data_IF_764565078583
#
_entry.id   IF_764565078583
#
_cell.length_a   1.000
_cell.length_b   1.000
_cell.length_c   1.000
_cell.angle_alpha   90.00
_cell.angle_beta   90.00
_cell.angle_gamma   90.00
#
_symmetry.space_group_name_H-M   'P 1'
#
loop_
_entity.id
_entity.type
_entity.pdbx_description
1 polymer ?
#
# COMPACT_ATOMS: atom_id res chain seq x y z
N UNK A 1 19.62 8.13 21.18
CA UNK A 1 20.40 8.14 19.54
C UNK A 1 19.84 6.42 19.26
N UNK A 2 18.82 6.17 18.14
CA UNK A 2 18.79 4.81 17.68
C UNK A 2 19.85 4.24 16.58
N UNK A 3 19.98 2.82 16.42
CA UNK A 3 21.39 3.10 15.33
C UNK A 3 20.33 1.74 14.59
N UNK A 4 20.49 1.90 13.00
CA UNK A 4 20.19 1.31 11.98
C UNK A 4 18.55 1.02 12.40
N UNK A 5 17.94 2.04 12.53
CA UNK A 5 16.43 2.12 12.15
C UNK A 5 15.99 1.87 10.86
N UNK A 6 15.02 1.27 10.24
CA UNK A 6 14.08 1.07 9.07
C UNK A 6 14.60 -0.37 8.82
N UNK A 7 14.98 -0.58 7.54
CA UNK A 7 15.43 -1.99 6.70
C UNK A 7 14.19 -2.37 6.30
N UNK A 8 13.88 -1.65 5.94
CA UNK A 8 12.57 -1.71 4.93
C UNK A 8 12.59 -2.13 3.39
N UNK A 9 12.89 -3.35 2.54
CA UNK A 9 13.55 -3.19 1.52
C UNK A 9 12.41 -3.17 0.34
N UNK A 10 12.85 -3.10 -0.48
CA UNK A 10 12.47 -2.63 -2.25
C UNK A 10 12.92 -3.76 -2.85
N UNK A 11 12.14 -3.68 -4.46
CA UNK A 11 12.24 -4.17 -5.45
C UNK A 11 13.54 -4.40 -5.94
N UNK A 12 14.33 -5.43 -6.45
CA UNK A 12 15.42 -5.53 -7.51
C UNK A 12 15.02 -4.26 -8.23
N UNK A 13 16.11 -3.03 -8.42
CA UNK A 13 16.79 -2.51 -9.92
C UNK A 13 17.25 -3.38 -10.69
N UNK A 14 16.82 -4.22 -11.36
CA UNK A 14 17.67 -5.08 -12.68
C UNK A 14 18.67 -4.02 -13.64
N UNK A 15 18.25 -2.37 -13.72
CA UNK A 15 18.73 -1.49 -14.33
C UNK A 15 20.58 -1.44 -13.97
N UNK A 16 20.44 -1.74 -12.54
CA UNK A 16 21.81 -1.51 -12.00
C UNK A 16 22.59 -2.64 -12.34
N UNK A 17 22.35 -4.39 -12.98
CA UNK A 17 23.16 -5.25 -13.89
C UNK A 17 24.46 -4.45 -14.41
N UNK A 18 23.82 -3.86 -15.16
CA UNK A 18 24.88 -3.33 -16.24
C UNK A 18 26.00 -2.16 -15.64
N UNK A 19 26.00 -1.77 -14.22
CA UNK A 19 26.89 -0.94 -13.94
C UNK A 19 28.08 -1.73 -13.54
N UNK A 20 28.20 -3.01 -12.89
CA UNK A 20 29.05 -4.11 -12.35
C UNK A 20 30.33 -4.36 -13.47
N UNK A 21 30.82 -3.35 -13.78
CA UNK A 21 31.94 -3.53 -14.50
C UNK A 21 33.53 -3.86 -14.41
N UNK A 22 33.52 -3.74 -12.92
CA UNK A 22 34.62 -4.46 -12.09
C UNK A 22 34.41 -5.68 -11.77
N UNK A 23 35.48 -5.95 -10.52
CA UNK A 23 35.80 -7.37 -10.33
C UNK A 23 34.90 -7.79 -9.44
N UNK A 24 33.70 -7.08 -9.05
CA UNK A 24 32.11 -7.90 -8.44
C UNK A 24 31.10 -7.91 -9.77
N UNK A 25 30.62 -9.21 -9.32
CA UNK A 25 29.27 -9.31 -10.35
C UNK A 25 28.24 -9.64 -9.17
N UNK A 26 27.11 -9.01 -10.06
CA UNK A 26 26.01 -8.67 -9.83
C UNK A 26 25.04 -10.18 -9.37
N UNK A 27 25.47 -11.59 -9.17
CA UNK A 27 25.03 -12.50 -9.63
C UNK A 27 23.64 -12.95 -9.25
N UNK A 28 23.52 -12.25 -8.18
CA UNK A 28 22.01 -12.66 -7.48
C UNK A 28 21.01 -11.96 -7.79
N UNK A 29 21.23 -10.57 -8.46
CA UNK A 29 20.60 -9.51 -9.26
C UNK A 29 20.36 -10.62 -10.92
N UNK A 30 20.79 -11.29 -11.17
CA UNK A 30 20.99 -12.13 -12.72
C UNK A 30 20.23 -13.38 -12.45
N UNK A 31 20.25 -13.88 -11.42
CA UNK A 31 19.33 -15.07 -10.71
C UNK A 31 17.94 -14.02 -10.50
N UNK A 32 17.43 -13.51 -10.16
CA UNK A 32 16.39 -12.90 -9.39
C UNK A 32 15.69 -12.09 -11.01
N UNK A 33 16.32 -12.00 -11.82
CA UNK A 33 15.97 -11.36 -13.22
C UNK A 33 15.43 -12.79 -13.97
N UNK A 34 16.41 -13.88 -13.40
CA UNK A 34 15.88 -14.94 -15.06
C UNK A 34 14.72 -15.64 -13.76
N UNK A 35 14.86 -15.65 -12.36
CA UNK A 35 13.39 -16.07 -12.01
C UNK A 35 11.92 -15.32 -12.51
N UNK A 36 12.00 -14.23 -12.32
CA UNK A 36 11.22 -13.30 -12.78
C UNK A 36 10.69 -13.80 -14.43
N UNK A 37 11.49 -13.42 -15.56
CA UNK A 37 11.46 -14.07 -16.43
C UNK A 37 10.66 -15.51 -16.59
N UNK A 38 11.05 -16.66 -15.75
CA UNK A 38 10.81 -18.00 -15.56
C UNK A 38 9.17 -17.53 -14.99
N UNK A 39 8.91 -17.08 -14.19
CA UNK A 39 7.28 -16.44 -13.97
C UNK A 39 6.23 -15.55 -14.63
N UNK A 40 6.86 -15.06 -15.69
CA UNK A 40 6.21 -14.64 -16.71
C UNK A 40 5.95 -13.10 -16.53
N UNK A 41 6.81 -12.62 -15.84
CA UNK A 41 6.73 -11.07 -15.02
C UNK A 41 8.16 -10.13 -15.36
N UNK A 42 9.11 -10.62 -16.09
CA UNK A 42 10.08 -10.21 -16.40
C UNK A 42 9.59 -8.43 -17.16
N UNK A 43 8.60 -8.27 -17.59
CA UNK A 43 8.16 -6.78 -18.06
C UNK A 43 7.42 -5.84 -16.99
N UNK A 44 7.18 -6.04 -15.63
CA UNK A 44 6.83 -5.65 -14.72
C UNK A 44 7.95 -5.47 -13.50
N UNK A 45 9.32 -5.51 -13.81
CA UNK A 45 10.22 -5.28 -13.02
C UNK A 45 10.52 -3.78 -12.44
N UNK A 46 10.66 -2.96 -13.44
CA UNK A 46 10.09 -1.75 -13.13
C UNK A 46 8.88 -1.14 -12.09
N UNK A 47 8.16 -1.63 -12.51
CA UNK A 47 6.67 -1.50 -11.91
C UNK A 47 6.87 -1.90 -10.89
N UNK A 48 7.38 -3.38 -10.01
CA UNK A 48 7.56 -4.05 -8.74
C UNK A 48 8.33 -2.97 -8.29
N UNK A 49 9.87 -2.74 -8.81
CA UNK A 49 10.36 -1.43 -8.17
C UNK A 49 9.73 -0.16 -7.80
N UNK A 50 8.93 0.62 -8.32
CA UNK A 50 8.42 1.63 -8.68
C UNK A 50 7.33 1.89 -7.64
N UNK A 51 6.57 0.55 -7.19
CA UNK A 51 5.47 0.24 -6.43
C UNK A 51 5.63 0.15 -5.24
N UNK A 52 6.64 -0.92 -5.28
CA UNK A 52 7.42 -1.63 -3.83
C UNK A 52 8.20 -0.14 -2.89
N UNK A 53 9.39 0.26 -4.26
CA UNK A 53 9.50 1.57 -3.74
C UNK A 53 8.63 2.65 -2.98
N UNK A 54 7.55 3.03 -2.92
CA UNK A 54 6.74 3.92 -2.91
C UNK A 54 5.87 3.39 -1.20
N UNK A 55 6.08 2.31 -1.31
CA UNK A 55 6.09 1.81 0.33
C UNK A 55 7.19 1.43 0.80
N UNK A 56 8.15 1.33 0.60
CA UNK A 56 9.37 1.48 1.08
C UNK A 56 9.64 3.20 1.94
N UNK A 57 9.14 3.76 1.08
CA UNK A 57 9.08 5.45 1.11
C UNK A 57 8.37 5.99 2.29
N UNK A 58 7.10 5.32 2.15
CA UNK A 58 6.08 5.24 3.21
C UNK A 58 6.35 4.44 4.81
N UNK A 59 6.72 3.59 4.37
CA UNK A 59 7.45 3.01 6.06
C UNK A 59 8.67 3.80 6.66
N UNK A 60 9.42 4.00 5.95
CA UNK A 60 10.96 5.07 6.15
C UNK A 60 10.41 6.63 6.95
N UNK A 61 8.93 7.31 6.41
CA UNK A 61 8.61 8.08 6.38
C UNK A 61 7.96 7.77 8.13
N UNK A 62 6.81 6.93 8.07
CA UNK A 62 6.11 6.56 9.13
C UNK A 62 7.09 6.29 10.16
N UNK A 63 8.09 5.42 9.76
CA UNK A 63 9.62 5.12 11.12
C UNK A 63 10.08 6.60 11.88
N UNK A 64 10.93 7.82 10.95
CA UNK A 64 11.66 8.60 11.18
C UNK A 64 10.21 9.22 11.68
N UNK A 65 9.11 9.79 11.35
CA UNK A 65 8.51 11.07 12.21
C UNK A 65 8.08 10.24 13.50
N UNK A 66 8.59 9.35 13.71
CA UNK A 66 7.81 8.49 14.87
C UNK A 66 9.19 8.52 15.81
N UNK A 67 10.27 8.73 15.78
CA UNK A 67 11.30 9.17 15.88
C UNK A 67 11.68 10.53 16.46
N UNK A 68 11.31 11.24 15.56
CA UNK A 68 10.88 12.52 15.59
C UNK A 68 10.13 13.10 16.96
N UNK A 69 8.74 12.54 16.62
CA UNK A 69 7.17 12.25 17.61
C UNK A 69 7.71 12.07 19.11
N UNK A 70 8.99 11.63 19.16
CA UNK A 70 9.01 11.13 20.48
C UNK A 70 10.13 11.92 21.36
N UNK A 71 9.63 12.54 22.41
CA UNK A 71 10.53 13.45 23.34
C UNK A 71 11.34 13.25 23.95
N UNK A 72 12.57 13.45 24.00
CA UNK A 72 14.09 13.46 24.54
C UNK A 72 15.16 12.44 23.57
N UNK A 73 14.31 11.44 22.47
CA UNK A 73 15.14 10.86 21.29
C UNK A 73 15.93 11.63 20.74
N UNK A 74 16.81 11.61 21.00
CA UNK A 74 18.05 12.22 20.66
C UNK A 74 18.58 12.13 19.37
N UNK A 75 17.58 10.96 18.68
CA UNK A 75 18.11 11.06 16.66
C UNK A 75 18.02 10.05 16.29
N UNK A 76 18.59 9.03 15.32
CA UNK A 76 18.42 8.31 14.76
C UNK A 76 19.63 7.43 13.52
N UNK A 77 19.98 6.84 13.22
CA UNK A 77 20.54 6.81 11.84
C UNK A 77 20.16 5.28 11.39
N UNK A 78 19.75 5.41 10.14
CA UNK A 78 19.35 4.38 9.28
C UNK A 78 20.57 3.45 8.93
N UNK A 79 19.59 2.22 8.54
CA UNK A 79 20.73 0.84 7.52
C UNK A 79 20.16 0.90 6.41
N UNK A 80 20.97 1.37 5.55
CA UNK A 80 21.32 2.66 5.66
C UNK A 80 20.78 4.00 4.21
N UNK A 81 21.05 4.82 3.93
CA UNK A 81 20.00 5.70 2.63
C UNK A 81 20.60 4.92 1.25
N UNK A 82 21.20 3.89 1.38
CA UNK A 82 21.96 2.88 -0.01
C UNK A 82 21.60 2.01 0.44
N UNK A 83 21.75 1.10 -0.97
CA UNK A 83 21.54 -0.65 -0.74
C UNK A 83 23.31 -0.99 -0.50
N UNK A 84 23.43 -1.91 0.33
CA UNK A 84 24.73 -2.75 0.76
C UNK A 84 24.56 -3.88 -0.18
N UNK A 85 25.46 -4.17 -0.78
CA UNK A 85 26.12 -5.43 -1.80
C UNK A 85 26.33 -6.39 -0.77
N UNK A 86 26.80 -6.12 -0.02
CA UNK A 86 26.99 -7.21 0.69
C UNK A 86 26.07 -8.33 1.43
N UNK A 87 26.64 -9.72 2.15
CA UNK A 87 25.67 -10.59 2.71
C UNK A 87 24.34 -11.23 2.24
N UNK A 88 24.48 -11.06 1.29
CA UNK A 88 23.33 -11.72 0.19
C UNK A 88 22.19 -10.38 -0.15
N UNK A 89 22.93 -8.87 -0.35
CA UNK A 89 22.35 -7.99 -0.75
C UNK A 89 20.89 -6.92 0.10
N UNK A 90 21.10 -6.53 1.12
CA UNK A 90 19.99 -5.48 1.43
C UNK A 90 19.36 -4.67 0.76
N UNK A 91 18.47 -4.58 0.24
CA UNK A 91 17.68 -3.67 -1.01
C UNK A 91 16.99 -2.86 -0.13
N UNK A 92 17.44 -2.67 1.30
CA UNK A 92 16.76 -1.27 2.32
C UNK A 92 17.57 0.26 1.76
N UNK A 93 17.99 0.44 1.14
CA UNK A 93 18.37 1.78 0.77
C UNK A 93 17.25 2.95 -0.31
N UNK A 94 17.38 3.91 -0.38
CA UNK A 94 16.26 4.76 -1.13
C UNK A 94 17.50 5.02 -2.14
N UNK A 95 18.52 4.97 -2.21
CA UNK A 95 19.49 4.96 -3.16
C UNK A 95 20.32 3.67 -3.46
N UNK A 96 20.69 3.06 -5.11
CA UNK A 96 21.67 1.93 -4.92
C UNK A 96 23.10 2.10 -4.80
N UNK A 97 23.70 0.85 -4.56
CA UNK A 97 25.24 0.73 -4.43
C UNK A 97 26.11 2.09 -4.76
N UNK A 98 25.83 2.45 -5.81
CA UNK A 98 26.32 3.40 -6.62
C UNK A 98 26.37 5.34 -6.31
N UNK A 99 25.24 4.80 -5.11
CA UNK A 99 24.96 6.57 -4.71
C UNK A 99 23.74 6.97 -5.80
N UNK A 100 23.13 6.40 -6.78
CA UNK A 100 22.26 7.02 -7.52
C UNK A 100 20.53 6.90 -7.03
N UNK A 101 19.79 7.65 -7.42
CA UNK A 101 18.54 7.07 -7.22
C UNK A 101 18.11 6.27 -8.34
N UNK A 102 17.12 5.61 -6.60
CA UNK A 102 16.47 4.35 -7.92
C UNK A 102 14.80 5.35 -8.52
N UNK A 103 14.75 6.17 -8.23
CA UNK A 103 13.60 7.03 -9.08
C UNK A 103 12.01 7.06 -8.39
N UNK A 104 12.07 6.21 -7.29
CA UNK A 104 10.30 6.26 -6.78
C UNK A 104 9.87 7.76 -5.40
N UNK A 105 11.42 7.86 -5.11
CA UNK A 105 11.41 9.06 -4.23
C UNK A 105 12.85 10.21 -4.92
N UNK A 106 11.76 11.26 -4.78
CA UNK A 106 13.35 12.32 -4.98
C UNK A 106 13.79 13.04 -3.61
N UNK A 107 15.32 13.39 -3.35
CA UNK A 107 15.85 14.38 -2.24
C UNK A 107 15.05 15.42 -1.90
N UNK A 108 14.15 16.11 -2.69
CA UNK A 108 13.20 16.90 -2.12
C UNK A 108 11.67 16.33 -1.29
N UNK A 109 11.11 15.47 -1.70
CA UNK A 109 10.35 14.43 -1.06
C UNK A 109 10.66 13.91 0.18
N UNK A 110 12.06 13.36 0.22
CA UNK A 110 12.43 12.40 1.39
C UNK A 110 12.95 13.79 2.58
N UNK A 111 13.15 15.00 1.90
CA UNK A 111 13.62 15.87 2.98
C UNK A 111 12.58 16.66 4.07
N UNK A 112 11.23 16.45 3.17
CA UNK A 112 10.37 16.75 4.21
C UNK A 112 10.07 15.87 5.46
N UNK A 113 10.30 15.10 5.39
CA UNK A 113 10.19 14.06 6.87
C UNK A 113 11.39 13.85 6.95
N UNK A 114 12.76 13.89 6.83
CA UNK A 114 14.07 13.70 6.97
C UNK A 114 14.75 15.18 7.25
N UNK A 115 14.68 16.05 7.95
CA UNK A 115 15.43 17.41 8.20
C UNK A 115 15.46 17.88 9.01
N UNK A 116 16.17 18.98 8.89
CA UNK A 116 16.51 19.63 10.33
C UNK A 116 15.65 20.39 11.24
N UNK A 117 14.46 20.80 10.46
CA UNK A 117 13.21 21.00 10.56
C UNK A 117 11.91 19.90 10.23
N UNK A 118 11.16 19.80 10.64
CA UNK A 118 10.23 18.61 10.57
C UNK A 118 8.81 18.77 11.17
N UNK A 119 8.08 19.43 10.51
CA UNK A 119 6.55 19.46 10.50
C UNK A 119 6.09 18.24 11.03
N UNK A 120 5.24 17.95 11.86
CA UNK A 120 4.68 16.40 12.36
C UNK A 120 3.64 16.96 12.95
N UNK A 121 2.54 15.92 12.04
CA UNK A 121 0.97 15.54 12.75
C UNK A 121 0.82 14.15 13.51
N UNK A 122 0.16 14.02 14.18
CA UNK A 122 -0.44 12.83 14.95
C UNK A 122 -1.70 12.82 14.80
N UNK A 123 -2.17 11.78 13.86
CA UNK A 123 -3.53 11.34 13.47
C UNK A 123 -3.88 10.08 14.32
N UNK A 124 -4.95 9.87 14.63
CA UNK A 124 -5.30 8.88 15.38
C UNK A 124 -5.65 7.30 14.36
N UNK A 125 -6.39 8.12 13.01
CA UNK A 125 -6.65 7.37 12.19
C UNK A 125 -6.45 7.99 10.83
N UNK A 126 -5.94 6.91 9.31
CA UNK A 126 -6.29 8.25 8.02
C UNK A 126 -7.09 7.92 7.50
N UNK A 127 -8.27 7.02 7.84
CA UNK A 127 -9.57 6.65 7.02
C UNK A 127 -10.94 7.00 7.99
N UNK A 128 -11.82 8.06 6.92
CA UNK A 128 -12.56 8.85 7.92
C UNK A 128 -13.89 8.27 6.96
N UNK A 129 -15.29 8.91 7.47
CA UNK A 129 -16.50 8.63 7.19
C UNK A 129 -16.52 10.20 6.86
N UNK A 130 -17.26 10.28 5.72
CA UNK A 130 -18.01 11.78 5.29
C UNK A 130 -18.94 12.17 6.84
N UNK A 131 -18.89 13.67 7.70
CA UNK A 131 -19.19 13.90 8.28
C UNK A 131 -18.54 13.31 10.03
N UNK A 132 -17.52 12.82 9.87
CA UNK A 132 -16.46 12.94 10.77
C UNK A 132 -15.55 14.05 10.97
N UNK A 133 -15.29 14.24 12.18
CA UNK A 133 -14.36 15.28 12.86
C UNK A 133 -12.63 14.55 12.23
N UNK A 134 -12.07 15.62 11.02
CA UNK A 134 -10.43 15.64 11.43
C UNK A 134 -9.89 15.93 12.65
N UNK A 135 -9.40 15.43 13.42
CA UNK A 135 -8.64 16.05 13.99
C UNK A 135 -7.26 15.67 14.42
N UNK A 136 -6.04 16.65 14.06
CA UNK A 136 -4.72 16.05 13.99
C UNK A 136 -3.79 17.21 14.45
N UNK A 137 -3.08 16.84 15.78
CA UNK A 137 -2.54 17.46 17.02
C UNK A 137 -0.81 17.70 15.99
N UNK A 138 -1.06 19.09 15.97
CA UNK A 138 0.16 19.19 15.11
C UNK A 138 1.38 19.55 16.03
N UNK A 139 2.66 19.20 15.84
CA UNK A 139 4.17 19.18 16.48
C UNK A 139 4.84 19.93 15.55
N UNK A 140 6.27 20.02 15.88
CA UNK A 140 7.64 20.16 14.94
C UNK A 140 8.96 19.12 15.91
N UNK A 141 9.72 18.97 15.15
CA UNK A 141 11.16 18.62 15.49
C UNK A 141 11.71 19.98 14.86
N UNK A 142 12.62 20.48 15.61
CA UNK A 142 13.70 21.56 15.03
C UNK A 142 14.92 21.59 15.84
N UNK A 143 15.76 20.35 14.80
CA UNK A 143 17.29 20.31 15.05
C UNK A 143 18.40 21.50 14.14
N UNK A 144 17.94 22.69 13.89
CA UNK A 144 18.58 23.19 13.13
C UNK A 144 19.52 23.92 14.56
N UNK A 145 20.58 24.70 13.97
CA UNK A 145 21.76 25.54 14.66
C UNK A 145 21.02 26.79 15.65
N UNK A 146 19.50 27.06 15.26
CA UNK A 146 19.24 27.76 15.75
C UNK A 146 18.08 27.80 15.99
N UNK A 147 17.11 28.48 16.98
CA UNK A 147 15.72 29.09 17.53
C UNK A 147 14.65 29.39 16.22
N UNK A 148 14.03 29.22 15.94
CA UNK A 148 12.56 29.86 14.68
C UNK A 148 11.82 30.58 15.53
N UNK A 149 12.05 31.69 15.32
CA UNK A 149 11.22 32.97 15.76
C UNK A 149 9.97 33.36 15.14
N UNK A 150 9.07 33.63 15.91
CA UNK A 150 7.82 34.41 15.27
C UNK A 150 7.16 33.79 14.57
N UNK A 151 7.09 32.22 14.23
CA UNK A 151 6.97 31.72 13.19
C UNK A 151 5.28 31.44 13.44
N UNK A 152 4.60 31.27 12.09
CA UNK A 152 3.11 31.22 11.87
C UNK A 152 3.23 30.07 11.35
N UNK A 153 2.73 28.54 11.83
CA UNK A 153 2.33 27.21 10.92
C UNK A 153 1.58 27.75 9.89
N UNK A 154 1.39 27.31 9.37
CA UNK A 154 0.23 26.96 7.80
C UNK A 154 -0.05 25.66 7.29
N UNK A 155 -1.50 25.61 7.82
CA UNK A 155 -2.09 24.30 7.10
C UNK A 155 -2.91 24.41 5.71
N UNK A 156 -3.20 23.39 4.64
CA UNK A 156 -4.16 22.94 3.97
C UNK A 156 -4.32 21.43 3.61
N UNK A 157 -5.66 21.52 3.36
CA UNK A 157 -6.36 20.25 3.15
C UNK A 157 -6.73 20.01 1.55
N UNK A 158 -6.26 19.83 0.80
CA UNK A 158 -6.51 19.79 -0.70
C UNK A 158 -6.88 18.12 -1.22
N UNK A 159 -7.91 18.09 -1.99
CA UNK A 159 -7.75 17.10 -2.95
C UNK A 159 -6.36 16.29 -3.77
N UNK A 160 -6.46 15.49 -4.67
CA UNK A 160 -5.16 15.01 -5.38
C UNK A 160 -4.91 15.93 -6.54
N UNK A 161 -5.96 16.21 -6.93
CA UNK A 161 -6.38 17.47 -8.36
C UNK A 161 -5.85 19.12 -7.98
N UNK A 162 -5.84 18.88 -6.66
CA UNK A 162 -5.18 20.15 -5.84
C UNK A 162 -6.05 21.42 -5.41
N UNK A 163 -7.20 20.92 -5.53
CA UNK A 163 -8.43 21.83 -4.94
C UNK A 163 -7.90 21.74 -3.83
N UNK A 164 -8.32 23.12 -3.20
CA UNK A 164 -8.58 23.27 -1.11
C UNK A 164 -9.63 23.20 -0.71
N UNK A 165 -9.98 22.10 -0.18
CA UNK A 165 -11.18 22.06 0.77
C UNK A 165 -11.26 22.74 1.94
N UNK A 166 -9.95 23.03 2.59
CA UNK A 166 -9.62 23.58 3.71
C UNK A 166 -8.50 24.20 3.69
N UNK A 167 -8.40 25.29 4.64
CA UNK A 167 -7.03 25.72 5.08
C UNK A 167 -6.81 26.69 6.30
N UNK A 168 -5.45 26.82 6.46
CA UNK A 168 -5.19 27.93 7.57
C UNK A 168 -4.32 27.68 8.64
N UNK A 169 -4.07 29.08 9.79
CA UNK A 169 -3.25 29.06 10.31
C UNK A 169 -3.07 28.56 11.37
N UNK A 170 -1.99 28.31 12.68
CA UNK A 170 -1.70 27.90 13.72
C UNK A 170 -1.94 29.22 14.82
N UNK A 171 -1.28 28.74 15.92
CA UNK A 171 -0.99 30.25 16.57
C UNK A 171 0.86 30.38 16.22
N UNK A 172 0.52 32.03 16.51
CA UNK A 172 1.96 32.27 16.19
C UNK A 172 3.32 32.05 17.40
N UNK A 173 4.38 31.38 17.09
CA UNK A 173 4.80 30.84 18.34
C UNK A 173 6.28 30.93 17.93
N UNK A 174 7.57 30.58 19.24
CA UNK A 174 9.20 30.55 18.88
C UNK A 174 8.99 29.11 18.69
N UNK A 175 9.91 28.97 18.46
CA UNK A 175 10.27 26.93 18.03
C UNK A 175 11.51 26.36 18.79
N UNK A 176 11.87 26.65 19.57
CA UNK A 176 12.94 25.74 20.78
C UNK A 176 13.60 25.02 19.84
N UNK A 177 14.83 24.58 19.95
CA UNK A 177 15.31 23.54 19.72
C UNK A 177 15.30 22.21 20.30
N UNK A 178 15.21 20.95 19.61
CA UNK A 178 14.43 19.94 20.00
C UNK A 178 13.08 19.33 19.51
N UNK A 179 12.20 18.48 20.09
CA UNK A 179 11.53 18.18 19.68
C UNK A 179 10.06 17.87 20.52
N UNK A 180 8.85 17.54 20.04
CA UNK A 180 7.65 17.43 20.30
C UNK A 180 7.24 18.87 20.80
N UNK A 181 7.76 19.69 20.04
CA UNK A 181 7.01 21.16 20.15
C UNK A 181 6.01 21.40 19.50
N UNK A 182 4.85 21.49 20.89
CA UNK A 182 3.37 21.55 20.19
C UNK A 182 2.96 22.93 19.59
N UNK A 183 2.06 22.81 18.10
CA UNK A 183 1.90 24.22 17.87
C UNK A 183 0.29 24.49 17.47
N UNK A 184 -0.30 23.49 17.89
CA UNK A 184 -1.76 23.18 18.30
C UNK A 184 -2.29 22.13 17.25
N UNK A 185 -4.14 22.49 17.21
CA UNK A 185 -4.51 21.41 16.59
C UNK A 185 -5.30 21.90 15.61
N UNK A 186 -5.22 20.99 14.02
CA UNK A 186 -6.56 20.96 13.72
C UNK A 186 -7.77 20.55 13.86
N UNK A 187 -8.74 21.08 13.34
CA UNK A 187 -10.14 20.79 13.65
C UNK A 187 -10.84 20.89 12.61
N UNK A 188 -11.15 20.35 11.93
CA UNK A 188 -11.87 19.87 10.27
C UNK A 188 -13.26 18.89 10.35
N UNK A 189 -14.18 19.24 10.18
CA UNK A 189 -15.51 18.56 10.26
C UNK A 189 -15.53 18.13 8.44
N UNK A 190 -15.44 17.01 8.07
CA UNK A 190 -15.61 16.14 6.97
C UNK A 190 -16.71 16.44 6.30
N UNK A 191 -17.15 17.61 5.26
CA UNK A 191 -18.45 17.39 4.72
C UNK A 191 -18.88 16.42 3.63
N UNK A 192 -20.14 16.69 3.57
CA UNK A 192 -20.66 14.74 3.11
C UNK A 192 -21.00 15.60 1.49
N UNK A 193 -20.21 14.93 0.73
CA UNK A 193 -20.27 15.18 -0.99
C UNK A 193 -20.80 13.45 -1.70
N UNK A 194 -21.10 12.67 -0.70
CA UNK A 194 -20.93 11.75 -1.25
C UNK A 194 -20.21 10.79 -2.82
N UNK A 195 -19.10 11.09 -2.64
CA UNK A 195 -17.98 10.80 -3.37
C UNK A 195 -16.59 10.31 -2.41
N UNK A 196 -16.28 8.73 -2.44
CA UNK A 196 -14.98 9.09 -2.21
C UNK A 196 -13.88 9.46 -2.35
N UNK A 197 -12.88 9.70 -1.90
CA UNK A 197 -11.93 10.72 -2.05
C UNK A 197 -10.70 10.83 -1.32
N UNK A 198 -9.44 10.72 -1.80
CA UNK A 198 -7.93 11.27 -1.02
C UNK A 198 -7.72 12.51 -0.89
N UNK A 199 -7.47 12.99 0.44
CA UNK A 199 -6.91 14.60 0.92
C UNK A 199 -5.54 14.47 1.53
N UNK A 200 -4.87 15.21 1.07
CA UNK A 200 -3.77 15.45 1.28
C UNK A 200 -3.59 16.77 2.12
N UNK A 201 -3.46 16.47 3.54
CA UNK A 201 -2.85 17.03 4.70
C UNK A 201 -1.70 17.99 4.69
N UNK A 202 -1.18 19.04 4.39
CA UNK A 202 -0.27 19.75 4.29
C UNK A 202 0.11 20.48 5.16
N UNK A 203 1.32 21.04 6.23
CA UNK A 203 1.47 21.32 7.16
C UNK A 203 3.11 22.31 6.85
N UNK A 204 2.92 23.58 7.18
CA UNK A 204 4.13 24.22 6.71
C UNK A 204 4.96 24.83 8.18
N UNK A 205 5.92 24.80 8.11
CA UNK A 205 6.34 25.84 9.32
C UNK A 205 7.93 26.45 8.50
N UNK A 206 7.58 27.44 8.62
CA UNK A 206 8.66 28.73 7.97
C UNK A 206 8.51 27.55 6.49
N UNK A 207 10.48 27.51 6.18
CA UNK A 207 9.91 26.77 4.58
C UNK A 207 10.07 25.54 4.60
N UNK A 208 9.98 25.41 5.78
CA UNK A 208 9.58 23.40 5.95
C UNK A 208 8.17 22.78 5.71
N UNK A 209 8.21 21.72 4.69
CA UNK A 209 6.79 21.76 4.75
C UNK A 209 6.87 19.79 4.96
N UNK A 210 5.70 19.20 5.27
CA UNK A 210 5.59 17.73 5.28
C UNK A 210 4.02 17.43 5.23
N UNK A 211 3.21 16.10 4.31
CA UNK A 211 2.08 16.16 4.42
C UNK A 211 2.28 14.57 4.41
N UNK A 212 0.32 14.28 4.37
CA UNK A 212 -0.09 13.28 5.19
C UNK A 212 -1.20 12.57 4.17
N UNK A 213 -1.41 11.77 3.59
CA UNK A 213 -2.69 11.35 3.12
C UNK A 213 -3.81 10.56 3.97
N UNK A 214 -4.95 10.87 3.57
CA UNK A 214 -6.55 10.44 4.32
C UNK A 214 -7.13 10.34 3.29
N UNK A 215 -7.91 9.09 3.55
CA UNK A 215 -9.00 8.60 3.01
C UNK A 215 -10.42 8.67 3.59
N UNK A 216 -11.53 9.35 2.44
CA UNK A 216 -12.66 9.76 3.14
C UNK A 216 -13.65 9.03 2.07
N UNK A 217 -14.45 8.08 2.96
CA UNK A 217 -15.64 7.48 2.63
C UNK A 217 -16.93 8.03 2.57
N UNK A 218 -18.04 8.26 1.95
CA UNK A 218 -19.33 8.45 2.34
C UNK A 218 -20.19 6.89 2.37
N UNK A 219 -21.07 7.18 3.35
CA UNK A 219 -21.93 6.75 4.55
C UNK A 219 -22.29 5.67 2.99
N UNK A 220 -22.24 3.92 3.35
CA UNK A 220 -22.91 3.60 2.48
C UNK A 220 -23.77 2.83 2.82
N UNK A 221 -25.10 3.07 2.35
CA UNK A 221 -26.58 2.49 2.93
C UNK A 221 -27.10 1.19 1.71
N UNK A 222 -26.82 0.08 2.17
CA UNK A 222 -27.67 -1.33 1.20
C UNK A 222 -26.76 -1.43 -0.02
N UNK A 223 -25.75 -1.95 0.17
CA UNK A 223 -24.42 -2.50 -1.47
C UNK A 223 -25.04 -3.34 -1.69
N UNK A 224 -25.84 -4.30 -1.38
CA UNK A 224 -26.56 -5.17 -2.00
C UNK A 224 -27.90 -4.68 -2.58
N UNK A 225 -28.52 -4.26 -2.72
CA UNK A 225 -30.38 -4.32 -2.03
C UNK A 225 -30.33 -4.88 -3.95
N UNK A 226 -29.48 -3.88 -4.49
CA UNK A 226 -29.85 -4.30 -6.12
C UNK A 226 -28.97 -4.97 -6.92
N UNK A 227 -28.18 -5.98 -6.44
CA UNK A 227 -27.22 -6.87 -7.52
C UNK A 227 -27.71 -8.36 -7.38
N UNK A 228 -27.75 -8.87 -8.62
CA UNK A 228 -27.42 -10.41 -9.23
C UNK A 228 -26.50 -11.35 -8.63
N UNK A 229 -25.84 -10.62 -7.81
CA UNK A 229 -24.35 -11.00 -7.68
C UNK A 229 -24.44 -11.93 -6.20
N UNK A 230 -23.81 -12.77 -6.40
CA UNK A 230 -23.89 -14.03 -4.92
C UNK A 230 -22.47 -13.50 -4.33
N UNK A 231 -22.81 -13.20 -3.00
CA UNK A 231 -21.54 -12.98 -2.62
C UNK A 231 -21.25 -14.29 -1.30
N UNK A 232 -20.22 -14.90 -1.30
CA UNK A 232 -19.77 -15.90 -0.98
C UNK A 232 -18.47 -16.02 -0.48
N UNK A 233 -18.30 -17.03 0.66
CA UNK A 233 -16.74 -17.67 0.86
C UNK A 233 -16.21 -18.86 0.34
N UNK A 234 -17.37 -19.91 -0.03
CA UNK A 234 -17.17 -21.09 -0.54
C UNK A 234 -17.67 -21.68 -1.79
N UNK A 235 -16.79 -22.63 -2.31
CA UNK A 235 -17.56 -23.55 -3.82
C UNK A 235 -18.43 -24.57 -3.76
N UNK A 236 -19.34 -23.94 -2.74
CA UNK A 236 -20.69 -25.10 -2.29
C UNK A 236 -21.78 -25.24 -3.64
N UNK A 237 -22.63 -26.46 -3.74
CA UNK A 237 -23.45 -26.53 -4.65
C UNK A 237 -24.20 -25.30 -5.01
N UNK A 238 -24.50 -24.08 -3.94
CA UNK A 238 -25.18 -23.39 -4.20
C UNK A 238 -24.00 -22.02 -5.10
N UNK A 239 -23.15 -22.07 -5.02
CA UNK A 239 -22.15 -20.92 -5.98
C UNK A 239 -22.14 -21.70 -7.09
N UNK A 240 -21.57 -23.36 -7.22
CA UNK A 240 -21.42 -23.89 -8.30
C UNK A 240 -22.72 -23.76 -9.55
N UNK A 241 -24.32 -23.65 -8.69
CA UNK A 241 -25.05 -23.84 -9.16
C UNK A 241 -25.99 -22.19 -10.10
N UNK A 242 -25.18 -21.35 -9.21
CA UNK A 242 -25.20 -20.06 -9.50
C UNK A 242 -24.16 -19.65 -10.94
N UNK A 243 -22.71 -20.65 -11.10
CA UNK A 243 -21.82 -19.89 -12.06
C UNK A 243 -22.43 -21.06 -13.20
N UNK A 244 -23.12 -21.93 -12.72
CA UNK A 244 -23.78 -22.91 -13.85
C UNK A 244 -24.70 -22.12 -14.85
N UNK A 245 -25.43 -21.31 -14.18
CA UNK A 245 -27.12 -20.57 -14.80
C UNK A 245 -26.47 -19.44 -15.32
N UNK A 246 -25.03 -19.06 -15.18
CA UNK A 246 -24.44 -17.82 -15.83
C UNK A 246 -24.45 -16.32 -14.95
N UNK A 247 -24.81 -16.62 -13.79
CA UNK A 247 -24.58 -15.55 -12.53
C UNK A 247 -23.48 -15.26 -12.52
N UNK A 248 -23.48 -14.04 -11.64
CA UNK A 248 -22.00 -12.89 -11.07
C UNK A 248 -21.57 -13.55 -9.73
N UNK A 249 -20.73 -13.88 -9.70
CA UNK A 249 -20.21 -14.56 -8.01
C UNK A 249 -19.19 -13.35 -7.52
N UNK A 250 -19.07 -13.12 -6.44
CA UNK A 250 -17.95 -12.72 -6.02
C UNK A 250 -17.52 -13.51 -4.46
N UNK A 251 -16.06 -14.64 -4.84
CA UNK A 251 -15.37 -15.43 -3.91
C UNK A 251 -14.84 -14.25 -3.30
N UNK A 252 -15.07 -14.07 -1.70
CA UNK A 252 -14.41 -13.50 -0.94
C UNK A 252 -14.22 -14.35 0.31
N UNK A 253 -12.62 -14.45 0.25
CA UNK A 253 -12.32 -15.50 1.15
C UNK A 253 -11.71 -15.18 2.14
N UNK A 254 -10.98 -14.48 2.39
CA UNK A 254 -10.70 -13.52 3.56
C UNK A 254 -9.19 -14.12 4.07
N UNK A 255 -8.71 -14.34 5.23
CA UNK A 255 -7.74 -14.75 5.80
C UNK A 255 -7.69 -15.98 6.08
N UNK A 256 -6.77 -16.87 6.39
CA UNK A 256 -6.84 -18.53 6.25
C UNK A 256 -8.15 -19.56 5.36
N UNK A 257 -8.07 -19.13 4.37
CA UNK A 257 -9.18 -19.76 3.52
C UNK A 257 -8.75 -19.90 2.49
N UNK A 258 -7.43 -19.32 1.81
CA UNK A 258 -6.94 -20.19 1.11
C UNK A 258 -6.12 -21.36 1.55
N UNK A 259 -5.51 -22.23 0.30
CA UNK A 259 -5.06 -23.38 0.96
C UNK A 259 -3.41 -23.06 0.47
N UNK A 260 -2.61 -23.97 1.31
CA UNK A 260 -0.87 -24.22 1.92
C UNK A 260 -0.49 -24.85 0.24
N UNK A 261 0.49 -23.47 -0.61
CA UNK A 261 0.84 -24.29 -1.93
C UNK A 261 -0.05 -23.24 -2.92
N UNK A 262 -1.20 -22.81 -3.03
CA UNK A 262 -2.35 -22.42 -3.45
C UNK A 262 -2.39 -20.59 -3.17
N UNK A 263 -1.58 -19.97 -2.07
CA UNK A 263 -1.13 -18.94 -1.22
C UNK A 263 -1.07 -18.64 -0.03
N UNK A 264 -1.98 -19.81 1.36
CA UNK A 264 -2.20 -19.37 2.16
C UNK A 264 -1.17 -19.13 2.55
N UNK A 265 -0.29 -19.79 2.44
CA UNK A 265 1.49 -19.62 3.02
C UNK A 265 1.94 -18.16 2.89
N UNK A 266 1.64 -17.59 2.13
CA UNK A 266 2.29 -16.27 1.89
C UNK A 266 1.76 -15.32 2.99
N UNK A 267 3.33 -14.90 3.93
CA UNK A 267 2.68 -13.79 4.57
C UNK A 267 2.26 -12.52 4.60
N UNK A 268 1.40 -12.29 4.26
CA UNK A 268 0.72 -10.39 3.67
C UNK A 268 0.99 -10.03 4.66
N UNK A 269 1.09 -8.23 4.80
CA UNK A 269 1.39 -7.44 5.67
C UNK A 269 0.99 -6.00 4.83
N UNK A 270 0.71 -5.15 5.79
CA UNK A 270 1.37 -3.67 5.15
C UNK A 270 2.64 -3.10 4.74
N UNK A 271 3.31 -3.53 5.75
CA UNK A 271 4.68 -3.23 5.52
C UNK A 271 5.51 -4.10 4.14
N UNK A 272 6.55 -3.50 4.22
CA UNK A 272 7.48 -4.10 3.00
C UNK A 272 7.88 -5.10 4.14
N UNK A 273 8.69 -6.35 3.43
CA UNK A 273 9.97 -6.98 4.19
C UNK A 273 10.41 -6.49 4.64
N UNK A 274 10.96 -6.90 5.91
CA UNK A 274 11.78 -6.06 7.09
C UNK A 274 13.26 -7.05 6.64
N UNK A 275 14.51 -6.71 6.62
CA UNK A 275 15.99 -7.14 6.31
C UNK A 275 16.18 -7.69 7.70
N UNK A 276 16.30 -9.09 7.89
CA UNK A 276 16.86 -10.12 6.99
C UNK A 276 15.29 -11.25 7.68
N UNK A 277 14.17 -12.19 6.77
CA UNK A 277 13.63 -12.39 7.05
C UNK A 277 14.34 -14.22 7.28
N UNK A 278 15.49 -14.47 6.79
CA UNK A 278 15.75 -15.47 7.17
C UNK A 278 16.60 -15.76 8.62
N UNK A 279 16.86 -14.84 8.98
CA UNK A 279 17.53 -14.38 10.62
C UNK A 279 16.86 -14.05 11.60
N UNK A 280 15.18 -13.63 10.97
CA UNK A 280 14.09 -13.48 11.96
C UNK A 280 13.21 -15.00 11.87
N UNK A 281 13.72 -16.05 11.77
CA UNK A 281 12.84 -17.63 11.01
C UNK A 281 11.57 -17.39 10.29
N UNK A 282 11.74 -16.85 9.38
CA UNK A 282 10.38 -16.43 8.17
C UNK A 282 9.83 -15.44 8.49
N UNK A 283 9.77 -14.65 9.51
CA UNK A 283 8.71 -13.15 9.98
C UNK A 283 8.25 -12.40 9.02
N UNK A 284 7.01 -12.32 9.33
CA UNK A 284 5.91 -11.69 8.17
C UNK A 284 6.02 -10.15 7.98
N UNK A 285 6.04 -9.37 7.01
CA UNK A 285 5.27 -9.76 5.99
C UNK A 285 6.37 -10.33 4.95
N UNK A 286 6.14 -11.44 3.99
CA UNK A 286 6.39 -12.09 2.87
C UNK A 286 6.69 -11.37 1.51
N UNK A 287 6.04 -10.41 1.61
CA UNK A 287 5.30 -9.49 0.15
C UNK A 287 5.69 -7.86 0.64
N UNK A 288 6.46 -7.39 -0.69
CA UNK A 288 6.90 -6.22 -0.89
C UNK A 288 5.87 -4.58 -1.47
N UNK A 289 4.32 -5.26 -0.90
CA UNK A 289 3.14 -4.01 -1.21
C UNK A 289 2.31 -4.60 -2.09
N UNK A 290 1.10 -3.62 -3.08
CA UNK A 290 0.59 -4.15 -4.13
C UNK A 290 1.09 -3.45 -5.15
N UNK A 291 0.41 -4.19 -6.76
CA UNK A 291 0.45 -2.95 -8.17
C UNK A 291 -0.64 -3.64 -9.01
N UNK A 292 -0.94 -2.27 -8.65
CA UNK A 292 -3.07 -2.14 -9.54
C UNK A 292 -2.57 -1.19 -10.86
N UNK A 293 -3.62 -1.04 -11.44
CA UNK A 293 -4.29 -0.21 -12.44
C UNK A 293 -4.96 0.91 -11.74
N UNK A 294 -4.87 1.95 -11.19
CA UNK A 294 -5.88 2.80 -10.24
C UNK A 294 -7.08 3.44 -11.50
N UNK A 295 -6.97 2.94 -12.35
CA UNK A 295 -7.94 3.61 -13.43
C UNK A 295 -8.70 2.56 -13.90
N UNK A 296 -8.64 1.20 -13.60
CA UNK A 296 -9.19 0.26 -13.70
C UNK A 296 -10.57 0.12 -13.24
N UNK A 297 -11.56 -0.03 -13.85
CA UNK A 297 -12.82 0.06 -13.63
C UNK A 297 -13.81 -0.57 -11.79
N UNK A 298 -12.67 -1.95 -11.67
CA UNK A 298 -13.17 -2.42 -10.63
C UNK A 298 -12.66 -1.24 -9.25
N UNK A 299 -11.67 -0.51 -9.75
CA UNK A 299 -11.16 0.56 -8.91
C UNK A 299 -12.05 1.93 -8.67
N UNK A 300 -12.47 1.96 -9.51
CA UNK A 300 -13.65 3.31 -9.69
C UNK A 300 -13.84 4.40 -8.83
N UNK A 301 -14.88 3.22 -7.70
CA UNK A 301 -15.17 3.85 -6.87
C UNK A 301 -13.94 4.01 -5.41
N UNK A 302 -13.31 3.35 -5.64
CA UNK A 302 -11.96 3.16 -4.54
C UNK A 302 -10.56 4.16 -4.78
N UNK A 303 -11.29 5.13 -4.59
CA UNK A 303 -9.20 6.13 -4.64
C UNK A 303 -8.13 5.29 -4.07
N UNK A 304 -7.25 5.17 -5.36
CA UNK A 304 -5.95 4.45 -4.57
C UNK A 304 -5.14 5.06 -5.82
N UNK A 305 -3.95 4.76 -5.77
CA UNK A 305 -2.37 4.78 -6.52
C UNK A 305 -1.80 2.84 -7.30
N UNK A 306 -1.31 3.09 -7.99
CA UNK A 306 -0.72 1.76 -8.77
C UNK A 306 -0.10 1.19 -7.51
N UNK A 307 0.42 1.38 -6.12
CA UNK A 307 0.92 1.00 -5.08
C UNK A 307 0.13 0.83 -3.95
N UNK A 308 0.41 0.33 -2.85
CA UNK A 308 0.45 0.37 -1.51
C UNK A 308 0.48 2.07 -1.15
N UNK A 309 -0.79 2.27 -0.22
CA UNK A 309 -1.03 3.47 0.43
C UNK A 309 -1.63 2.76 2.09
N UNK A 310 -2.28 4.10 2.85
CA UNK A 310 -2.88 3.41 3.96
C UNK A 310 -4.30 2.52 3.63
N UNK A 311 -5.13 2.83 2.60
CA UNK A 311 -6.17 2.64 2.68
C UNK A 311 -6.24 0.82 2.24
N UNK A 312 -4.86 0.81 1.81
CA UNK A 312 -4.84 -0.83 1.40
C UNK A 312 -4.84 -1.98 2.85
N UNK A 313 -4.13 -0.87 4.28
CA UNK A 313 -4.24 -1.88 5.48
C UNK A 313 -5.04 -2.70 5.89
N UNK A 314 -6.38 -2.52 5.83
CA UNK A 314 -7.39 -3.15 5.96
C UNK A 314 -7.31 -4.48 5.50
N UNK A 315 -6.98 -4.00 4.08
CA UNK A 315 -7.10 -4.96 2.70
C UNK A 315 -6.03 -6.24 2.82
N UNK A 316 -4.74 -6.12 3.25
CA UNK A 316 -3.59 -6.83 3.61
C UNK A 316 -3.53 -7.31 5.38
N UNK A 317 -4.63 -6.66 5.70
CA UNK A 317 -4.78 -6.88 6.60
C UNK A 317 -5.72 -8.44 7.09
N UNK A 318 -6.63 -8.78 6.60
CA UNK A 318 -7.73 -9.29 6.44
C UNK A 318 -7.57 -9.95 5.29
N UNK A 319 -6.34 -10.41 4.77
CA UNK A 319 -6.11 -11.45 3.49
C UNK A 319 -5.65 -12.65 3.55
N UNK A 320 -5.85 -13.83 2.42
CA UNK A 320 -5.03 -14.55 1.92
C UNK A 320 -4.16 -13.86 0.69
N UNK A 321 -3.70 -14.25 -0.53
CA UNK A 321 -2.88 -14.25 -1.71
C UNK A 321 -3.17 -15.41 -2.21
N UNK A 322 -3.75 -15.13 -3.87
CA UNK A 322 -3.83 -16.61 -4.58
C UNK A 322 -2.74 -16.62 -5.23
N UNK A 323 -2.33 -17.53 -5.19
CA UNK A 323 -0.67 -18.22 -6.14
C UNK A 323 -1.69 -18.73 -7.83
N UNK A 324 -1.30 -17.64 -8.89
CA UNK A 324 -1.69 -17.97 -10.15
C UNK A 324 -0.62 -18.78 -10.56
N UNK A 325 0.46 -19.14 -10.25
CA UNK A 325 1.49 -20.23 -11.15
C UNK A 325 0.76 -21.16 -12.10
N UNK A 326 -0.31 -21.95 -11.33
CA UNK A 326 -0.80 -22.74 -11.95
C UNK A 326 -1.72 -22.29 -12.86
N UNK A 327 -2.10 -21.42 -12.82
CA UNK A 327 -3.40 -20.55 -13.95
C UNK A 327 -2.73 -20.01 -15.16
N UNK A 328 -3.58 -20.06 -16.23
CA UNK A 328 -3.09 -19.41 -17.39
C UNK A 328 -2.13 -17.94 -17.24
N UNK A 329 -1.09 -17.91 -17.94
CA UNK A 329 -0.44 -16.57 -17.91
C UNK A 329 -0.83 -15.37 -18.20
N UNK A 330 -1.88 -15.51 -18.94
CA UNK A 330 -2.85 -14.11 -19.95
C UNK A 330 -3.69 -13.64 -18.08
N UNK A 331 -4.09 -14.81 -17.28
CA UNK A 331 -4.61 -14.26 -16.46
C UNK A 331 -4.22 -12.92 -15.32
N UNK A 332 -4.41 -11.94 -15.62
CA UNK A 332 -3.63 -10.67 -15.38
C UNK A 332 -4.60 -10.20 -13.88
N UNK A 333 -4.08 -10.38 -12.59
CA UNK A 333 -4.76 -9.58 -11.10
C UNK A 333 -5.16 -8.38 -11.63
N UNK A 334 -6.29 -7.65 -11.42
CA UNK A 334 -6.61 -6.77 -10.71
C UNK A 334 -5.91 -5.94 -9.88
N UNK A 335 -5.64 -6.40 -8.97
CA UNK A 335 -4.88 -5.81 -7.66
C UNK A 335 -3.69 -7.36 -7.52
N UNK A 336 -2.30 -7.11 -7.41
CA UNK A 336 -1.12 -7.83 -7.78
C UNK A 336 -0.50 -7.30 -6.32
N UNK A 337 -0.34 -8.29 -5.94
CA UNK A 337 0.68 -8.51 -4.68
C UNK A 337 1.88 -8.71 -5.28
N UNK A 338 2.80 -7.72 -4.81
CA UNK A 338 4.34 -8.58 -5.23
C UNK A 338 5.04 -8.94 -4.13
N UNK A 339 5.25 -10.16 -4.66
CA UNK A 339 6.55 -11.03 -3.67
C UNK A 339 7.71 -11.09 -3.70
N UNK A 340 8.25 -11.92 -2.69
CA UNK A 340 9.71 -11.75 -2.61
C UNK A 340 10.40 -11.88 -3.75
N UNK A 341 11.85 -11.30 -4.27
CA UNK A 341 12.43 -11.21 -5.05
C UNK A 341 13.51 -12.55 -5.17
N UNK A 342 13.45 -13.66 -4.46
CA UNK A 342 13.79 -14.80 -4.34
C UNK A 342 12.71 -16.04 -5.09
N UNK A 343 11.52 -15.83 -4.84
CA UNK A 343 10.31 -16.73 -5.31
C UNK A 343 9.49 -16.58 -6.34
N UNK A 344 9.62 -15.13 -6.45
CA UNK A 344 8.84 -14.35 -7.50
C UNK A 344 7.17 -15.04 -8.30
N UNK A 345 6.43 -15.14 -7.08
CA UNK A 345 5.20 -15.77 -7.19
C UNK A 345 4.52 -14.81 -8.05
N UNK A 346 3.61 -15.47 -9.42
CA UNK A 346 2.42 -14.27 -9.46
C UNK A 346 1.69 -14.73 -8.08
N UNK A 347 1.04 -13.28 -7.84
CA UNK A 347 0.49 -13.59 -6.48
C UNK A 347 -1.30 -12.41 -6.40
N UNK A 348 -2.35 -12.89 -6.64
CA UNK A 348 -3.50 -11.71 -6.58
C UNK A 348 -3.82 -11.52 -5.26
N UNK A 349 -4.22 -10.31 -5.19
CA UNK A 349 -5.36 -9.91 -4.45
C UNK A 349 -6.35 -10.40 -4.48
N UNK A 350 -6.88 -9.57 -6.29
CA UNK A 350 -7.93 -9.97 -7.17
C UNK A 350 -7.89 -10.11 -7.98
N UNK A 351 -8.76 -10.74 -8.66
CA UNK A 351 -8.59 -11.38 -10.01
C UNK A 351 -10.33 -12.21 -10.91
N UNK A 352 -9.85 -12.14 -11.86
CA UNK A 352 -11.38 -12.42 -12.29
C UNK A 352 -11.04 -13.36 -14.11
N UNK A 353 -12.30 -14.11 -13.72
CA UNK A 353 -12.71 -15.34 -14.68
C UNK A 353 -13.83 -15.44 -14.80
N UNK A 354 -14.21 -16.47 -16.15
CA UNK A 354 -15.56 -17.10 -16.52
C UNK A 354 -15.13 -18.22 -15.98
N UNK A 355 -16.23 -18.97 -15.36
CA UNK A 355 -16.40 -20.27 -14.87
C UNK A 355 -17.76 -21.35 -14.98
N UNK A 356 -17.90 -21.79 -16.04
CA UNK A 356 -19.23 -22.06 -16.65
C UNK A 356 -20.07 -21.36 -17.49
N UNK A 357 -21.03 -20.86 -17.06
CA UNK A 357 -21.80 -20.17 -17.65
C UNK A 357 -21.71 -18.71 -17.28
N UNK A 358 -21.23 -18.63 -15.85
CA UNK A 358 -21.06 -17.55 -15.17
C UNK A 358 -20.03 -16.61 -14.89
N UNK A 359 -20.02 -15.93 -14.17
CA UNK A 359 -18.32 -14.83 -14.03
C UNK A 359 -17.72 -14.62 -12.38
N UNK A 360 -16.72 -14.63 -12.49
CA UNK A 360 -16.56 -15.11 -10.69
C UNK A 360 -15.62 -14.24 -10.76
N UNK A 361 -15.26 -13.12 -9.89
CA UNK A 361 -14.70 -12.40 -9.11
C UNK A 361 -14.13 -13.21 -7.58
N UNK A 362 -12.58 -13.18 -7.80
CA UNK A 362 -11.68 -13.84 -6.83
C UNK A 362 -11.37 -12.56 -5.81
N UNK A 363 -11.15 -12.56 -4.56
CA UNK A 363 -10.92 -11.52 -3.83
C UNK A 363 -10.15 -12.77 -2.57
N UNK A 364 -8.83 -12.59 -2.59
CA UNK A 364 -8.52 -12.70 -1.37
C UNK A 364 -8.57 -12.07 0.15
N UNK A 365 -9.33 -11.10 -0.02
CA UNK A 365 -9.60 -9.94 0.67
C UNK A 365 -10.84 -10.26 1.37
N UNK A 366 -11.39 -10.03 2.54
CA UNK A 366 -12.06 -10.72 3.47
C UNK A 366 -13.09 -9.11 3.10
N UNK A 367 -14.27 -9.13 2.40
CA UNK A 367 -15.03 -8.48 1.80
C UNK A 367 -16.47 -8.86 2.41
N UNK A 368 -16.88 -9.22 3.91
CA UNK A 368 -17.94 -9.57 4.62
C UNK A 368 -18.02 -9.70 5.88
N UNK A 369 -16.84 -9.53 6.66
CA UNK A 369 -16.67 -9.93 7.89
C UNK A 369 -16.68 -8.29 8.43
N UNK A 370 -17.93 -7.52 9.65
CA UNK A 370 -17.68 -6.50 10.16
C UNK A 370 -17.13 -5.95 9.31
N UNK A 371 -18.02 -5.14 8.33
CA UNK A 371 -18.16 -3.80 7.45
C UNK A 371 -18.77 -2.81 7.68
N UNK A 372 -19.64 -2.41 8.78
CA UNK A 372 -19.72 -1.24 9.41
C UNK A 372 -18.92 -0.33 10.81
N UNK A 373 -17.56 -1.06 10.68
CA UNK A 373 -15.73 -1.09 10.81
C UNK A 373 -15.16 -0.61 10.25
N UNK A 374 -15.21 -1.36 9.07
CA UNK A 374 -14.49 -1.41 7.70
C UNK A 374 -14.60 -0.50 6.45
N UNK A 375 -14.28 0.67 6.61
CA UNK A 375 -14.86 1.63 5.63
C UNK A 375 -14.29 1.45 4.64
N UNK A 376 -12.48 0.74 4.49
CA UNK A 376 -12.17 0.78 3.60
C UNK A 376 -12.49 -0.56 2.34
N UNK A 377 -12.68 -1.65 3.82
CA UNK A 377 -13.71 -2.66 2.55
C UNK A 377 -15.28 -2.55 2.37
N UNK A 378 -15.36 -1.55 3.09
CA UNK A 378 -17.01 -1.85 2.48
C UNK A 378 -17.57 -0.77 1.46
N UNK A 379 -16.17 0.31 0.99
CA UNK A 379 -15.86 0.94 -0.29
C UNK A 379 -15.00 -0.14 -1.63
N UNK A 380 -14.33 -0.81 -1.35
CA UNK A 380 -13.76 -1.26 -2.37
C UNK A 380 -15.01 -2.42 -2.46
N UNK A 381 -16.27 -2.86 -1.63
CA UNK A 381 -16.96 -4.05 -1.98
C UNK A 381 -18.30 -3.32 -2.54
N UNK A 382 -18.01 -2.26 -2.58
CA UNK A 382 -19.23 -1.04 -2.96
C UNK A 382 -18.79 -1.05 -4.67
N UNK A 383 -17.00 -0.75 -4.63
CA UNK A 383 -16.99 -0.62 -6.21
C UNK A 383 -17.08 -1.94 -6.60
N UNK A 384 -16.28 -2.71 -6.30
CA UNK A 384 -16.49 -4.27 -6.85
C UNK A 384 -17.83 -4.89 -7.44
N UNK A 385 -18.86 -4.24 -6.72
CA UNK A 385 -20.34 -4.42 -7.18
C UNK A 385 -20.49 -3.56 -7.93
N UNK A 386 -20.20 -2.49 -7.88
CA UNK A 386 -20.71 -1.77 -9.47
C UNK A 386 -20.10 -2.23 -10.40
N UNK A 387 -18.73 -2.49 -10.73
CA UNK A 387 -18.19 -3.01 -11.53
C UNK A 387 -18.48 -4.40 -12.31
N UNK A 388 -19.04 -5.78 -11.05
CA UNK A 388 -19.61 -6.30 -11.89
C UNK A 388 -21.31 -6.67 -11.91
N UNK A 389 -21.43 -5.46 -11.63
CA UNK A 389 -23.13 -4.79 -12.48
C UNK A 389 -22.84 -4.12 -13.82
N UNK A 390 -21.64 -3.97 -14.71
CA UNK A 390 -21.97 -3.30 -15.23
C UNK A 390 -21.05 -4.26 -16.72
N UNK A 391 -21.19 -3.83 -17.89
CA UNK A 391 -20.72 -4.34 -18.64
C UNK A 391 -19.18 -4.58 -19.04
N UNK A 392 -18.80 -3.71 -18.29
CA UNK A 392 -16.84 -3.62 -18.22
C UNK A 392 -16.85 -5.12 -17.53
N UNK A 393 -17.28 -5.80 -16.72
CA UNK A 393 -17.26 -7.04 -16.35
C UNK A 393 -16.85 -8.44 -17.26
N UNK A 394 -16.14 -8.36 -17.94
CA UNK A 394 -16.22 -9.14 -18.85
C UNK A 394 -14.62 -10.26 -19.12
N UNK A 395 -14.45 -11.06 -18.11
CA UNK A 395 -13.85 -11.58 -17.98
C UNK A 395 -13.19 -12.73 -19.33
N UNK A 396 -12.05 -12.66 -19.99
CA UNK A 396 -11.57 -12.87 -21.28
C UNK A 396 -11.13 -14.88 -21.09
N UNK A 397 -10.73 -15.20 -19.35
CA UNK A 397 -10.16 -16.16 -19.64
C UNK A 397 -11.00 -16.97 -18.49
N UNK A 398 -11.14 -18.69 -19.04
CA UNK A 398 -12.08 -19.38 -18.06
C UNK A 398 -11.32 -20.55 -17.37
N UNK A 399 -12.00 -20.55 -16.12
CA UNK A 399 -11.21 -21.66 -15.04
C UNK A 399 -12.27 -22.74 -15.11
N UNK A 400 -11.92 -23.96 -14.78
CA UNK A 400 -12.86 -24.82 -14.03
C UNK A 400 -13.31 -24.50 -12.53
N UNK A 401 -14.64 -25.23 -12.41
CA UNK A 401 -14.75 -25.63 -11.06
C UNK A 401 -13.89 -26.27 -9.98
N UNK A 402 -13.16 -27.29 -10.59
CA UNK A 402 -11.88 -27.36 -9.54
C UNK A 402 -10.90 -27.17 -9.76
N UNK A 403 -10.57 -25.91 -11.05
CA UNK A 403 -9.46 -25.30 -10.03
C UNK A 403 -9.92 -24.30 -9.45
N UNK A 404 -10.61 -23.92 -9.52
CA UNK A 404 -10.90 -22.72 -8.17
C UNK A 404 -11.52 -22.96 -7.06
N UNK A 405 -11.87 -24.44 -6.99
CA UNK A 405 -12.13 -24.98 -5.80
C UNK A 405 -10.96 -25.68 -5.24
N UNK A 406 -10.01 -26.04 -6.11
CA UNK A 406 -8.39 -26.26 -5.53
C UNK A 406 -7.75 -25.16 -4.59
N UNK A 407 -8.37 -24.01 -4.94
CA UNK A 407 -7.64 -22.97 -4.14
C UNK A 407 -8.15 -22.59 -2.77
N UNK A 408 -9.39 -22.90 -2.80
CA UNK A 408 -9.90 -22.30 -0.99
C UNK A 408 -9.75 -24.28 0.03
N UNK A 409 -9.61 -23.59 1.34
CA UNK A 409 -9.64 -24.37 2.18
C UNK A 409 -10.79 -25.58 2.44
#
# INVERSE_FOLDING_TARGET
>A
ISHEIGQWCVYPNFKEIKKYTGVLKPKNFEIFKESLEANHMGDLADNFLMASGKLQALCYKAEIEAALRTKGFGGFQLLDLHDFPGQGTALVGVLDPFWEEKGYITSSEFSRFCNSVVPLVRLEKRIFKEGETLIADVEVANFNAEELKSVVPKWKLSTIDGKIESSGSLPKTDISIGNGIDLGKINYEIPNTGVPRKLILEVSVSDYTNSWDIWVYPEIENILINSDILITETIDSKTIAALENGKNVLLSLGKGKVKDGKGGEVGVGFSSIFWNTAWTKGQKPHTLGILCDPKHEALKLFPTEYHSNWQWWDAMSHADVIKLNEFPVQIKPIVRVIDDWFKNRRLALLFEVKVGKGKLLVSGIDLHTNLDSRYEAKQLLKSLNNYMNSEAFDPEFALTISEINNIVK
#
